data_IF_140609243043
#
_entry.id   IF_140609243043
#
_cell.length_a   1.000
_cell.length_b   1.000
_cell.length_c   1.000
_cell.angle_alpha   90.00
_cell.angle_beta   90.00
_cell.angle_gamma   90.00
#
_symmetry.space_group_name_H-M   'P 1'
#
loop_
_entity.id
_entity.type
_entity.pdbx_description
1 polymer ?
#
# COMPACT_ATOMS: atom_id res chain seq x y z
N UNK A 1 11.43 11.57 -3.77
CA UNK A 1 10.12 10.99 -3.28
C UNK A 1 9.34 10.76 -4.53
N UNK A 2 8.92 8.93 -4.57
CA UNK A 2 8.53 8.62 -5.79
C UNK A 2 6.63 8.77 -6.16
N UNK A 3 5.65 9.44 -6.45
CA UNK A 3 4.84 9.21 -6.44
C UNK A 3 3.94 7.65 -7.57
N UNK A 4 3.66 7.27 -7.50
CA UNK A 4 2.63 5.99 -8.48
C UNK A 4 1.64 6.73 -9.41
N UNK A 5 1.05 8.65 -8.91
CA UNK A 5 0.13 9.26 -9.59
C UNK A 5 -1.70 8.85 -9.79
N UNK A 6 -1.63 7.83 -8.85
CA UNK A 6 -3.30 8.16 -8.08
C UNK A 6 -3.91 9.20 -6.95
N UNK A 7 -4.72 9.35 -6.96
CA UNK A 7 -5.79 10.38 -5.95
C UNK A 7 -6.82 9.22 -5.13
N UNK A 8 -6.30 10.03 -3.74
CA UNK A 8 -7.13 9.63 -2.75
C UNK A 8 -8.77 8.62 -2.70
N UNK A 9 -8.57 7.57 -2.64
CA UNK A 9 -10.10 6.88 -2.75
C UNK A 9 -11.13 7.52 -1.17
N UNK A 10 -10.85 8.03 -0.58
CA UNK A 10 -11.48 8.42 0.69
C UNK A 10 -12.05 7.00 1.57
N UNK A 11 -13.08 7.10 2.41
CA UNK A 11 -13.26 5.99 3.35
C UNK A 11 -14.41 5.21 2.49
N UNK A 12 -14.51 3.66 2.96
CA UNK A 12 -15.70 3.32 2.40
C UNK A 12 -16.76 3.61 2.45
N UNK A 13 -17.99 3.55 0.82
CA UNK A 13 -19.03 4.15 1.33
C UNK A 13 -19.09 5.77 0.92
N UNK A 14 -17.82 6.30 0.80
CA UNK A 14 -17.69 7.76 0.02
C UNK A 14 -17.79 7.68 -1.49
N UNK A 15 -18.29 9.04 -1.68
CA UNK A 15 -18.60 9.52 -3.64
C UNK A 15 -17.27 9.27 -3.91
N UNK A 16 -15.92 9.15 -3.82
CA UNK A 16 -14.81 8.81 -4.39
C UNK A 16 -14.51 7.22 -4.61
N UNK A 17 -14.97 6.18 -4.00
CA UNK A 17 -15.39 5.13 -3.80
C UNK A 17 -15.20 4.53 -5.53
N UNK A 18 -16.31 5.81 -6.20
CA UNK A 18 -16.87 5.37 -6.96
C UNK A 18 -16.05 5.81 -8.79
N UNK A 19 -15.14 6.34 -8.27
CA UNK A 19 -14.37 6.66 -9.47
C UNK A 19 -13.33 6.22 -10.12
N UNK A 20 -13.25 5.57 -10.89
CA UNK A 20 -12.67 4.49 -11.84
C UNK A 20 -11.19 4.82 -11.69
N UNK A 21 -10.80 5.66 -11.08
CA UNK A 21 -9.06 6.45 -10.99
C UNK A 21 -8.81 6.57 -9.65
N UNK A 22 -10.15 6.05 -8.94
CA UNK A 22 -9.41 6.07 -7.36
C UNK A 22 -8.62 4.71 -6.66
N UNK A 23 -7.50 5.00 -6.30
CA UNK A 23 -6.51 4.32 -5.69
C UNK A 23 -6.72 2.91 -5.51
N UNK A 24 -8.04 2.48 -4.71
CA UNK A 24 -8.50 1.55 -4.46
C UNK A 24 -9.04 0.66 -5.65
N UNK A 25 -9.35 0.61 -7.00
CA UNK A 25 -9.84 0.79 -8.13
C UNK A 25 -8.68 0.33 -9.02
N UNK A 26 -7.50 0.43 -9.15
CA UNK A 26 -6.54 0.32 -10.02
C UNK A 26 -5.99 -1.23 -9.94
N UNK A 27 -5.93 -1.10 -11.41
CA UNK A 27 -5.13 -2.68 -11.87
C UNK A 27 -4.25 -3.14 -10.92
N UNK A 28 -3.96 -4.12 -10.01
CA UNK A 28 -2.92 -4.37 -9.12
C UNK A 28 -2.00 -4.98 -9.84
N UNK A 29 -2.04 -5.65 -11.03
CA UNK A 29 -1.03 -6.52 -11.60
C UNK A 29 -0.31 -5.13 -12.38
N UNK A 30 -0.97 -4.22 -12.93
CA UNK A 30 -0.10 -3.11 -13.70
C UNK A 30 0.39 -2.83 -12.49
N UNK A 31 0.07 -1.95 -11.47
CA UNK A 31 0.48 -1.04 -10.66
C UNK A 31 2.43 -1.67 -9.48
N UNK A 32 1.63 -3.41 -9.40
CA UNK A 32 2.65 -3.59 -8.80
C UNK A 32 3.81 -4.07 -9.70
N UNK A 33 3.44 -4.23 -10.71
CA UNK A 33 4.98 -4.42 -11.90
C UNK A 33 5.16 -2.96 -12.14
N UNK A 34 4.74 -2.01 -11.78
CA UNK A 34 5.37 -0.83 -11.92
C UNK A 34 6.17 -0.43 -10.78
N UNK A 35 5.65 -0.93 -9.21
CA UNK A 35 6.10 -0.61 -7.78
C UNK A 35 7.37 -1.81 -8.22
N UNK A 36 7.41 -2.95 -8.15
CA UNK A 36 8.40 -4.08 -8.74
C UNK A 36 9.14 -3.14 -9.36
N UNK A 37 9.45 -2.56 -10.30
CA UNK A 37 10.32 -1.54 -11.33
C UNK A 37 11.38 -1.09 -10.51
N UNK A 38 10.17 -0.03 -9.81
CA UNK A 38 10.90 0.94 -8.79
C UNK A 38 11.77 0.03 -7.87
N UNK A 39 11.55 -1.12 -6.99
CA UNK A 39 12.36 -1.56 -6.39
C UNK A 39 13.01 -2.31 -6.33
N UNK A 40 13.77 -3.16 -7.69
CA UNK A 40 14.81 -2.87 -8.27
C UNK A 40 15.55 -1.72 -8.70
N UNK A 41 15.17 -1.27 -9.31
CA UNK A 41 15.66 0.01 -9.43
C UNK A 41 16.84 0.99 -8.42
N UNK A 42 16.00 1.07 -7.16
CA UNK A 42 16.37 1.61 -6.14
C UNK A 42 17.20 0.76 -5.39
N UNK A 43 16.99 -0.74 -5.66
CA UNK A 43 17.84 -2.02 -5.12
C UNK A 43 17.13 -2.09 -3.14
N UNK A 44 15.53 -1.97 -2.89
CA UNK A 44 15.21 -2.00 -1.73
C UNK A 44 15.15 -3.66 -1.89
N UNK A 45 16.41 -3.41 -0.42
CA UNK A 45 16.38 -4.58 0.15
C UNK A 45 15.35 -5.14 1.08
N UNK A 46 14.62 -3.88 1.78
CA UNK A 46 13.68 -3.83 2.73
C UNK A 46 12.29 -3.60 2.57
N UNK A 47 11.18 -3.75 2.35
CA UNK A 47 10.06 -3.10 2.30
C UNK A 47 9.29 -2.95 3.45
N UNK A 48 8.67 -1.96 3.98
CA UNK A 48 7.60 -1.54 4.40
C UNK A 48 6.54 -0.99 4.18
N UNK A 49 4.87 -1.68 4.36
CA UNK A 49 3.70 -1.31 3.90
C UNK A 49 2.89 -1.82 4.98
N UNK A 50 1.24 -1.59 4.60
CA UNK A 50 0.40 -2.17 5.87
C UNK A 50 0.04 -3.31 6.21
N UNK A 51 -0.85 -3.68 6.83
CA UNK A 51 -0.63 -5.09 6.63
C UNK A 51 -2.38 -5.04 5.95
N UNK A 52 -2.58 -6.24 6.37
CA UNK A 52 -3.76 -6.66 5.23
C UNK A 52 -5.38 -6.06 5.98
N UNK A 53 -5.20 -5.36 6.96
CA UNK A 53 -6.12 -4.73 7.82
C UNK A 53 -6.19 -3.29 7.14
N UNK A 54 -5.16 -3.13 6.77
CA UNK A 54 -4.64 -1.59 6.24
C UNK A 54 -4.84 -0.55 7.67
N UNK A 55 -4.16 -1.09 9.14
CA UNK A 55 -3.98 -0.45 10.18
C UNK A 55 -5.54 0.11 10.84
N UNK A 56 -6.65 1.10 10.25
CA UNK A 56 -7.66 1.42 10.43
C UNK A 56 -9.37 1.33 9.55
N UNK A 57 -8.84 0.36 8.44
CA UNK A 57 -9.65 -0.11 7.34
C UNK A 57 -10.07 1.10 6.42
N UNK A 58 -8.75 2.32 6.52
CA UNK A 58 -8.69 3.10 5.10
C UNK A 58 -8.49 2.37 3.81
N UNK A 59 -9.34 2.34 2.75
CA UNK A 59 -9.23 1.43 1.43
C UNK A 59 -7.75 1.62 0.95
N UNK A 60 -7.62 3.07 0.75
CA UNK A 60 -5.73 2.81 0.42
C UNK A 60 -4.41 2.29 0.83
N UNK A 61 -4.92 2.08 2.70
CA UNK A 61 -3.98 1.33 3.09
C UNK A 61 -4.14 -0.06 2.89
N UNK A 62 -5.19 -0.67 2.23
CA UNK A 62 -5.53 -2.31 2.46
C UNK A 62 -4.64 -2.27 0.51
N UNK A 63 -5.23 -1.64 0.10
CA UNK A 63 -4.86 -1.37 -1.88
C UNK A 63 -3.35 -1.49 -1.61
N UNK A 64 -2.42 -0.11 -0.78
CA UNK A 64 -1.25 -0.62 -0.80
C UNK A 64 -0.68 -1.79 -0.29
N UNK A 65 -1.69 -2.48 0.96
CA UNK A 65 -0.96 -4.05 1.29
C UNK A 65 -0.91 -4.88 -0.30
N UNK A 66 -1.98 -4.80 -0.66
CA UNK A 66 -2.13 -5.47 -2.19
C UNK A 66 -1.43 -5.61 -2.79
N UNK A 67 -1.14 -4.41 -3.55
CA UNK A 67 -0.04 -3.54 -4.79
C UNK A 67 1.34 -4.40 -4.16
N UNK A 68 1.46 -4.10 -3.14
CA UNK A 68 2.60 -3.92 -2.35
C UNK A 68 2.80 -5.22 -2.60
N UNK A 69 1.82 -6.53 -2.01
CA UNK A 69 2.29 -7.99 -1.99
C UNK A 69 2.60 -8.48 -3.72
N UNK A 70 2.06 -7.97 -4.57
CA UNK A 70 1.93 -7.52 -5.54
C UNK A 70 3.16 -7.52 -6.75
N UNK A 71 3.42 -6.61 -6.35
CA UNK A 71 5.25 -6.29 -6.45
C UNK A 71 5.97 -7.16 -6.43
N UNK A 72 6.37 -7.68 -4.69
CA UNK A 72 6.86 -8.56 -4.07
C UNK A 72 7.17 -9.91 -4.65
N UNK A 73 6.22 -10.37 -5.31
CA UNK A 73 5.88 -11.52 -6.38
C UNK A 73 6.86 -11.19 -7.76
N UNK A 74 7.03 -10.20 -7.95
CA UNK A 74 7.82 -9.80 -8.94
C UNK A 74 9.16 -9.46 -9.43
N UNK A 75 9.89 -8.39 -7.99
CA UNK A 75 10.79 -8.07 -8.03
C UNK A 75 11.65 -8.93 -7.62
N UNK A 76 13.32 -8.47 -7.77
CA UNK A 76 14.12 -9.16 -7.64
C UNK A 76 15.21 -9.36 -6.32
N UNK A 77 14.96 -7.06 -6.33
CA UNK A 77 16.36 -7.13 -4.80
C UNK A 77 15.44 -6.99 -3.39
N UNK A 78 14.20 -7.24 -3.13
CA UNK A 78 13.53 -7.02 -1.60
C UNK A 78 13.60 -8.78 -1.40
N UNK A 79 14.03 -8.18 0.30
CA UNK A 79 14.47 -9.56 1.08
C UNK A 79 13.77 -9.23 2.07
N UNK A 80 13.14 -8.60 2.41
CA UNK A 80 12.40 -8.46 3.69
C UNK A 80 11.38 -7.77 3.56
N UNK A 81 9.99 -8.22 4.02
CA UNK A 81 9.16 -7.43 4.05
C UNK A 81 8.86 -7.47 5.62
N UNK A 82 8.08 -5.48 6.32
CA UNK A 82 7.27 -5.60 7.91
C UNK A 82 5.73 -4.79 7.68
N UNK A 83 5.76 -4.71 8.54
CA UNK A 83 4.01 -4.17 8.47
C UNK A 83 4.27 -3.59 9.87
N UNK A 84 4.49 -2.05 10.15
CA UNK A 84 4.36 -0.92 10.78
C UNK A 84 3.38 -1.31 11.83
N UNK A 85 3.16 -1.68 12.82
CA UNK A 85 2.11 -1.73 14.20
C UNK A 85 2.17 -0.14 15.08
N UNK A 86 1.16 0.02 15.58
CA UNK A 86 0.92 0.97 16.47
C UNK A 86 0.50 -0.05 17.68
N UNK A 87 1.74 0.44 18.73
CA UNK A 87 0.86 -0.23 20.02
C UNK A 87 0.25 -0.30 21.00
N UNK A 88 -0.70 -0.78 21.70
CA UNK A 88 -1.90 -0.39 22.04
C UNK A 88 -1.81 0.71 23.38
N UNK A 89 -0.46 0.55 23.75
CA UNK A 89 -0.61 1.12 25.14
C UNK A 89 -0.22 2.86 24.43
N UNK A 90 0.56 2.75 23.48
CA UNK A 90 0.68 4.00 22.60
C UNK A 90 -0.70 4.72 21.93
N UNK A 91 -1.70 3.92 21.66
CA UNK A 91 -3.24 4.42 21.58
C UNK A 91 -3.79 4.78 22.37
N UNK A 92 -3.90 4.29 23.41
CA UNK A 92 -4.77 4.36 24.61
C UNK A 92 -4.63 5.50 25.30
N UNK A 93 -3.41 6.51 24.90
CA UNK A 93 -2.91 7.64 25.50
C UNK A 93 -4.08 9.17 24.91
N UNK A 94 -4.50 8.71 23.38
CA UNK A 94 -5.15 9.78 22.70
C UNK A 94 -6.63 9.64 22.77
N UNK A 95 -7.02 8.84 23.65
CA UNK A 95 -8.34 8.81 23.86
C UNK A 95 -8.52 9.04 25.63
#
# INVERSE_FOLDING_TARGET
>A
MVQLGFHDSGMVGWPQNDDPNAFMNVDVDACGATLAAIMDEVGARVVVTYDESGFYHHPDHVQANVVTRRALEIASAPERLYYPIVPQSVLTRFV
#
